data_IF_043325377604
#
_entry.id   IF_043325377604
#
_cell.length_a   1.000
_cell.length_b   1.000
_cell.length_c   1.000
_cell.angle_alpha   90.00
_cell.angle_beta   90.00
_cell.angle_gamma   90.00
#
_symmetry.space_group_name_H-M   'P 1'
#
loop_
_entity.id
_entity.type
_entity.pdbx_description
1 polymer ?
#
# COMPACT_ATOMS: atom_id res chain seq x y z
N UNK A 1 25.32 -3.48 -1.86
CA UNK A 1 24.33 -2.77 -2.00
C UNK A 1 23.92 -1.01 -1.96
N UNK A 2 24.19 -0.20 -2.30
CA UNK A 2 23.38 1.13 -2.00
C UNK A 2 21.83 0.92 -1.97
N UNK A 3 21.67 1.04 -0.91
CA UNK A 3 19.41 1.08 -0.87
C UNK A 3 19.24 2.12 -1.61
N UNK A 4 19.75 3.54 -1.86
CA UNK A 4 19.45 4.51 -3.17
C UNK A 4 19.64 4.23 -4.43
N UNK A 5 20.63 3.01 -4.54
CA UNK A 5 21.27 2.43 -6.20
C UNK A 5 20.49 1.70 -6.56
N UNK A 6 19.97 0.77 -5.29
CA UNK A 6 18.77 -0.28 -5.88
C UNK A 6 17.07 0.50 -6.16
N UNK A 7 17.02 1.15 -5.60
CA UNK A 7 15.92 2.17 -5.45
C UNK A 7 15.74 2.76 -6.90
N UNK A 8 17.02 3.17 -7.38
CA UNK A 8 17.02 4.32 -8.62
C UNK A 8 16.83 3.11 -9.91
N UNK A 9 17.52 1.61 -9.60
CA UNK A 9 17.46 0.74 -10.45
C UNK A 9 15.53 0.31 -10.80
N UNK A 10 15.06 0.07 -9.43
CA UNK A 10 14.40 -0.63 -9.28
C UNK A 10 13.35 0.42 -10.43
N UNK A 11 13.01 1.90 -9.88
CA UNK A 11 12.46 2.94 -10.04
C UNK A 11 12.66 3.64 -11.87
N UNK A 12 13.90 3.86 -11.52
CA UNK A 12 13.81 4.61 -13.16
C UNK A 12 14.07 3.97 -13.90
N UNK A 13 15.28 2.95 -13.63
CA UNK A 13 15.54 1.62 -14.67
C UNK A 13 16.73 2.52 -15.90
N UNK A 14 16.75 2.53 -17.00
CA UNK A 14 16.91 2.82 -18.41
C UNK A 14 16.54 4.16 -18.31
N UNK A 15 15.50 4.86 -17.58
CA UNK A 15 14.79 5.74 -17.95
C UNK A 15 15.30 7.30 -18.28
N UNK A 16 15.76 8.45 -18.33
CA UNK A 16 15.79 9.55 -17.87
C UNK A 16 14.97 9.62 -16.63
N UNK A 17 15.64 10.87 -15.65
CA UNK A 17 14.82 10.66 -14.27
C UNK A 17 13.53 11.43 -14.42
N UNK A 18 13.15 12.45 -15.44
CA UNK A 18 12.11 13.49 -16.15
C UNK A 18 10.81 12.87 -16.30
N UNK A 19 11.58 11.60 -17.46
CA UNK A 19 10.28 10.93 -17.35
C UNK A 19 9.82 10.04 -16.43
N UNK A 20 9.83 9.55 -15.52
CA UNK A 20 9.78 8.88 -14.10
C UNK A 20 9.01 10.08 -13.33
N UNK A 21 7.83 9.46 -12.58
CA UNK A 21 7.29 10.18 -11.62
C UNK A 21 6.70 9.79 -10.31
N UNK A 22 6.79 10.06 -9.09
CA UNK A 22 5.69 9.63 -8.19
C UNK A 22 4.53 10.18 -8.19
N UNK A 23 3.55 9.78 -8.09
CA UNK A 23 2.50 9.66 -8.80
C UNK A 23 1.47 9.58 -7.37
N UNK A 24 0.58 10.39 -6.48
CA UNK A 24 -0.09 10.55 -5.53
C UNK A 24 -1.28 11.32 -5.51
N UNK A 25 -2.38 11.24 -4.60
CA UNK A 25 -2.99 12.40 -4.69
C UNK A 25 -2.90 13.55 -3.81
N UNK A 26 -2.69 14.71 -3.89
CA UNK A 26 -2.77 15.99 -2.86
C UNK A 26 -0.83 15.60 -2.09
N UNK A 27 0.06 15.57 -2.88
CA UNK A 27 1.51 14.96 -2.82
C UNK A 27 1.59 16.46 -1.19
N UNK A 28 0.78 17.50 -1.16
CA UNK A 28 1.94 18.53 -0.24
C UNK A 28 0.81 18.09 0.91
N UNK A 29 -0.41 17.53 0.56
CA UNK A 29 -1.23 17.23 1.81
C UNK A 29 -1.33 16.10 2.28
N UNK A 30 -0.45 15.20 2.05
CA UNK A 30 -0.24 13.69 2.33
C UNK A 30 0.59 13.98 3.66
N UNK A 31 0.37 13.00 4.71
CA UNK A 31 1.22 13.08 6.27
C UNK A 31 2.30 12.12 5.86
N UNK A 32 2.69 11.66 4.39
CA UNK A 32 4.07 11.07 4.22
C UNK A 32 4.71 11.95 3.37
N UNK A 33 4.74 13.19 3.33
CA UNK A 33 4.57 14.20 2.14
C UNK A 33 6.42 14.15 2.28
N UNK A 34 6.85 13.69 3.21
CA UNK A 34 8.94 14.18 3.78
C UNK A 34 9.46 12.52 3.12
N UNK A 35 8.60 11.42 2.58
CA UNK A 35 9.20 10.80 1.72
C UNK A 35 9.26 11.23 0.36
N UNK A 36 8.06 11.56 -0.15
CA UNK A 36 7.80 12.45 -1.69
C UNK A 36 9.32 13.17 -1.73
N UNK A 37 9.60 14.22 -0.71
CA UNK A 37 10.62 14.66 -0.80
C UNK A 37 12.08 14.13 -1.17
N UNK A 38 12.14 13.23 -0.14
CA UNK A 38 13.48 12.35 -0.36
C UNK A 38 13.39 11.64 -1.88
N UNK A 39 12.57 11.07 -1.86
CA UNK A 39 12.64 10.37 -3.41
C UNK A 39 12.98 11.45 -4.31
N UNK A 40 12.08 12.77 -4.44
CA UNK A 40 12.75 13.45 -5.68
C UNK A 40 14.06 13.74 -5.55
N UNK A 41 14.66 14.18 -3.79
CA UNK A 41 16.43 14.26 -3.44
C UNK A 41 17.34 13.37 -4.11
N UNK A 42 17.17 12.34 -4.05
CA UNK A 42 17.85 11.32 -4.12
C UNK A 42 17.56 10.53 -5.07
N UNK A 43 16.81 10.79 -6.05
CA UNK A 43 16.42 9.63 -7.08
C UNK A 43 16.13 10.63 -8.24
N UNK A 44 16.08 12.22 -8.44
CA UNK A 44 15.73 12.93 -9.44
C UNK A 44 14.72 13.23 -9.92
N UNK A 45 13.27 11.96 -9.57
CA UNK A 45 12.33 11.96 -10.14
C UNK A 45 11.13 13.33 -9.77
N UNK A 46 10.13 13.33 -10.16
CA UNK A 46 9.17 14.95 -9.92
C UNK A 46 8.39 13.83 -9.27
N UNK A 47 7.46 14.59 -8.06
CA UNK A 47 6.02 13.99 -7.42
C UNK A 47 5.03 14.83 -8.10
N UNK A 48 4.33 14.14 -8.69
CA UNK A 48 2.89 14.62 -9.14
C UNK A 48 1.37 13.95 -9.15
N UNK A 49 0.66 14.88 -8.69
CA UNK A 49 -0.39 15.09 -8.20
C UNK A 49 -1.26 14.75 -9.50
N UNK A 50 -2.12 13.12 -9.17
CA UNK A 50 -2.93 12.45 -10.30
C UNK A 50 -3.88 13.78 -11.27
N UNK A 51 -4.21 15.02 -10.29
CA UNK A 51 -5.19 16.10 -11.20
C UNK A 51 -3.90 16.51 -12.08
N UNK A 52 -3.20 16.49 -12.18
CA UNK A 52 -2.11 17.40 -12.69
C UNK A 52 -1.46 16.62 -14.38
N UNK A 53 -1.95 15.51 -13.91
CA UNK A 53 -1.50 15.08 -15.41
C UNK A 53 -2.02 14.80 -16.48
N UNK A 54 -1.64 14.85 -17.77
CA UNK A 54 -2.48 15.30 -18.77
C UNK A 54 -2.53 13.87 -19.86
N UNK A 55 -3.65 13.44 -20.48
CA UNK A 55 -3.41 12.20 -21.95
C UNK A 55 -3.50 12.56 -22.52
N UNK A 56 -2.76 12.32 -23.80
CA UNK A 56 -3.06 12.04 -25.16
C UNK A 56 -2.87 10.70 -25.95
N UNK A 57 -3.90 10.22 -26.39
CA UNK A 57 -4.13 8.89 -26.73
C UNK A 57 -3.72 8.08 -25.44
N UNK A 58 -2.66 7.09 -25.86
CA UNK A 58 -1.84 5.97 -24.63
C UNK A 58 -1.01 7.19 -23.90
N UNK A 59 -0.67 8.04 -24.15
CA UNK A 59 0.87 8.42 -23.46
C UNK A 59 0.62 9.64 -22.31
N UNK A 60 0.96 9.68 -21.51
CA UNK A 60 0.85 10.42 -20.40
C UNK A 60 1.71 11.56 -20.14
N UNK A 61 1.27 12.92 -19.87
CA UNK A 61 2.66 14.16 -19.53
C UNK A 61 1.94 14.62 -18.28
N UNK A 62 3.16 14.98 -17.74
CA UNK A 62 3.05 16.67 -16.42
C UNK A 62 3.78 17.80 -17.04
N UNK A 63 3.58 18.57 -16.73
CA UNK A 63 3.77 19.85 -16.81
C UNK A 63 5.12 20.41 -16.15
N UNK A 64 6.24 21.09 -16.76
CA UNK A 64 7.32 21.56 -15.89
C UNK A 64 8.02 22.48 -16.42
N UNK A 65 8.62 23.54 -16.05
CA UNK A 65 9.01 24.90 -16.12
C UNK A 65 8.35 25.07 -17.24
N UNK A 66 6.76 25.20 -17.32
CA UNK A 66 5.83 25.27 -19.02
C UNK A 66 6.42 24.60 -20.05
N UNK A 67 6.98 23.10 -19.88
CA UNK A 67 7.27 22.27 -20.73
C UNK A 67 6.13 20.90 -20.35
N UNK A 68 5.33 20.55 -21.37
CA UNK A 68 5.34 18.98 -21.61
C UNK A 68 6.07 18.36 -21.35
N UNK A 69 5.99 17.47 -20.05
CA UNK A 69 7.35 15.98 -20.32
C UNK A 69 6.32 15.16 -20.56
N UNK A 70 6.66 14.09 -21.40
CA UNK A 70 6.06 12.60 -21.20
C UNK A 70 6.73 11.77 -19.95
N UNK A 71 5.59 10.82 -19.88
CA UNK A 71 6.17 9.83 -18.76
C UNK A 71 5.96 8.61 -18.98
N UNK A 72 7.29 8.27 -19.18
CA UNK A 72 7.77 6.62 -19.37
C UNK A 72 7.42 5.68 -18.27
N UNK A 73 7.24 5.81 -17.03
CA UNK A 73 7.25 5.15 -15.80
C UNK A 73 6.76 5.85 -14.48
N UNK A 74 5.88 5.23 -13.67
CA UNK A 74 5.39 5.84 -12.82
C UNK A 74 5.13 5.06 -11.67
N UNK A 75 6.05 4.88 -10.47
CA UNK A 75 5.99 4.52 -9.25
C UNK A 75 4.52 5.43 -8.23
N UNK A 76 4.31 4.84 -8.45
CA UNK A 76 2.58 4.67 -8.12
C UNK A 76 2.28 4.93 -6.57
N UNK A 77 1.73 5.80 -5.68
CA UNK A 77 1.65 5.53 -4.54
C UNK A 77 0.20 6.27 -4.03
N UNK A 78 -0.80 6.43 -5.22
CA UNK A 78 -2.06 5.93 -5.04
C UNK A 78 -2.81 4.71 -4.73
N UNK A 79 -3.88 4.94 -3.51
CA UNK A 79 -4.08 3.87 -2.94
C UNK A 79 -5.82 4.09 -3.13
N UNK A 80 -6.48 2.45 -4.02
CA UNK A 80 -8.06 3.09 -4.09
C UNK A 80 -9.11 3.72 -2.69
N UNK A 81 -8.35 3.11 -1.82
CA UNK A 81 -9.34 3.67 -0.32
C UNK A 81 -9.38 5.23 -0.70
N UNK A 82 -8.24 6.16 -0.92
CA UNK A 82 -8.04 7.30 -1.05
C UNK A 82 -8.86 7.84 -2.07
N UNK A 83 -8.72 7.51 -3.31
CA UNK A 83 -9.62 7.64 -4.46
C UNK A 83 -10.67 7.58 -4.06
N UNK A 84 -11.54 6.86 -3.49
CA UNK A 84 -12.86 6.78 -3.14
C UNK A 84 -13.29 7.80 -2.53
N UNK A 85 -12.31 8.54 -1.15
CA UNK A 85 -12.47 9.31 -0.27
C UNK A 85 -12.91 10.92 -1.28
N UNK A 86 -12.32 10.58 -3.01
CA UNK A 86 -12.14 11.94 -3.33
C UNK A 86 -13.14 11.61 -4.72
N UNK A 87 -14.71 11.19 -4.64
CA UNK A 87 -15.79 11.48 -6.15
C UNK A 87 -15.85 12.37 -6.87
N UNK A 88 -14.87 13.33 -6.64
CA UNK A 88 -15.43 13.98 -7.43
C UNK A 88 -13.54 14.71 -8.13
N UNK A 89 -12.66 13.82 -7.54
CA UNK A 89 -11.16 13.80 -8.36
C UNK A 89 -11.48 13.98 -9.97
N UNK A 90 -11.27 15.14 -10.27
CA UNK A 90 -10.83 15.11 -11.92
C UNK A 90 -9.60 14.57 -12.40
N UNK A 91 -9.47 13.47 -12.91
CA UNK A 91 -8.57 12.97 -13.91
C UNK A 91 -8.62 12.88 -15.36
N UNK A 92 -7.62 13.47 -16.36
CA UNK A 92 -7.42 12.91 -17.65
C UNK A 92 -7.14 11.26 -18.04
N UNK A 93 -7.00 10.01 -17.19
CA UNK A 93 -6.62 9.20 -17.16
C UNK A 93 -7.35 8.47 -16.29
N UNK A 94 -7.66 6.60 -15.92
CA UNK A 94 -8.55 6.40 -15.50
C UNK A 94 -7.24 5.11 -15.15
N UNK A 95 -6.96 4.40 -14.11
CA UNK A 95 -6.02 3.15 -14.07
C UNK A 95 -6.66 1.89 -14.66
N UNK A 96 -7.59 1.68 -15.15
CA UNK A 96 -8.04 0.66 -16.13
C UNK A 96 -7.93 1.16 -17.79
N UNK A 97 -7.56 2.27 -18.26
CA UNK A 97 -6.83 2.52 -19.51
C UNK A 97 -5.52 1.99 -19.47
N UNK A 98 -5.79 1.41 -21.45
CA UNK A 98 -4.56 1.26 -21.58
C UNK A 98 -3.43 2.29 -22.11
N UNK A 99 -2.73 2.17 -21.62
CA UNK A 99 -1.06 3.22 -20.87
C UNK A 99 -0.12 3.10 -21.44
N UNK A 100 0.71 3.74 -23.00
CA UNK A 100 2.32 3.50 -22.79
C UNK A 100 3.14 4.02 -21.93
N UNK A 101 2.83 3.28 -20.74
CA UNK A 101 3.94 3.54 -19.30
C UNK A 101 4.29 2.24 -18.40
N UNK A 102 5.22 2.45 -17.98
CA UNK A 102 5.76 1.09 -17.30
C UNK A 102 5.20 1.56 -15.79
N UNK A 103 4.27 0.74 -14.89
CA UNK A 103 3.81 0.79 -13.70
C UNK A 103 5.07 0.48 -12.83
N UNK A 104 5.62 1.16 -11.80
CA UNK A 104 6.84 0.15 -10.67
C UNK A 104 6.17 -0.93 -9.58
N UNK A 105 4.91 0.07 -9.58
CA UNK A 105 3.68 -0.15 -8.48
C UNK A 105 2.24 0.02 -9.01
N UNK A 106 1.91 -0.86 -9.71
CA UNK A 106 0.50 -0.77 -10.53
C UNK A 106 -0.45 -1.12 -9.25
N UNK A 107 -1.47 -0.14 -8.76
CA UNK A 107 -2.59 -0.30 -8.57
C UNK A 107 -3.27 -1.58 -8.45
N UNK A 108 -3.55 -2.41 -9.00
CA UNK A 108 -4.09 -4.05 -9.09
C UNK A 108 -2.92 -4.84 -8.38
N UNK A 109 -1.80 -4.36 -8.04
CA UNK A 109 -1.36 -5.33 -7.58
C UNK A 109 -1.37 -4.88 -5.64
N UNK A 110 -2.39 -4.03 -5.62
CA UNK A 110 -2.64 -4.23 -4.28
C UNK A 110 -3.53 -5.31 -3.51
N UNK A 111 -4.15 -6.42 -4.65
CA UNK A 111 -4.69 -7.72 -4.89
C UNK A 111 -3.71 -8.43 -4.57
N UNK A 112 -2.61 -8.82 -4.71
CA UNK A 112 -1.07 -9.54 -4.43
C UNK A 112 -0.86 -9.39 -3.38
N UNK A 113 -0.43 -8.31 -2.64
CA UNK A 113 0.48 -7.90 -1.42
C UNK A 113 -0.26 -7.60 -0.24
N UNK A 114 -1.77 -7.53 -0.40
CA UNK A 114 -3.10 -6.60 0.71
C UNK A 114 -3.17 -8.37 1.93
N UNK A 115 -3.75 -7.75 2.67
CA UNK A 115 -4.05 -9.30 3.93
C UNK A 115 -4.76 -10.30 2.87
N UNK A 116 -5.54 -10.01 1.67
CA UNK A 116 -6.44 -10.91 0.59
C UNK A 116 -5.42 -11.92 0.17
N UNK A 117 -4.14 -12.18 0.01
CA UNK A 117 -3.36 -13.48 -0.09
C UNK A 117 -2.94 -14.01 1.09
N UNK A 118 -2.71 -13.47 2.58
CA UNK A 118 -3.05 -13.84 3.43
C UNK A 118 -3.57 -15.96 4.01
N UNK A 119 -4.76 -15.67 3.68
CA UNK A 119 -5.46 -17.16 3.80
C UNK A 119 -4.90 -17.84 2.41
N UNK A 120 -4.23 -17.68 1.73
CA UNK A 120 -3.49 -18.22 0.64
C UNK A 120 -2.23 -18.75 1.11
N UNK A 121 -1.79 -18.32 2.07
CA UNK A 121 -0.29 -18.88 2.14
C UNK A 121 -0.50 -19.95 3.22
N UNK A 122 0.83 -20.72 3.08
CA UNK A 122 0.70 -21.83 3.97
C UNK A 122 2.33 -21.85 4.31
N UNK A 123 2.59 -21.58 5.44
CA UNK A 123 3.90 -21.27 5.81
C UNK A 123 4.10 -21.36 7.25
N UNK A 124 4.95 -22.04 8.14
CA UNK A 124 5.25 -22.03 9.52
C UNK A 124 5.14 -20.18 10.27
N UNK A 125 6.17 -19.32 8.95
CA UNK A 125 6.43 -17.94 9.41
C UNK A 125 5.19 -17.14 9.39
N UNK A 126 3.98 -18.13 8.66
CA UNK A 126 2.81 -16.70 8.20
C UNK A 126 1.94 -17.08 9.47
N UNK A 127 1.42 -16.04 10.06
CA UNK A 127 0.36 -16.81 10.76
C UNK A 127 -1.01 -17.11 10.32
N UNK A 128 -1.56 -17.77 10.37
CA UNK A 128 -2.68 -19.20 9.90
C UNK A 128 -4.10 -17.71 9.76
N UNK A 129 -4.39 -17.69 8.58
CA UNK A 129 -5.32 -16.35 8.19
C UNK A 129 -6.56 -17.20 7.72
N UNK A 130 -7.53 -17.03 7.64
CA UNK A 130 -8.84 -17.47 7.10
C UNK A 130 -9.93 -16.13 6.38
N UNK A 131 -10.57 -16.07 5.35
CA UNK A 131 -11.27 -15.22 4.97
C UNK A 131 -12.87 -15.50 5.86
N UNK A 132 -13.07 -14.50 6.33
CA UNK A 132 -14.24 -14.88 7.55
C UNK A 132 -15.39 -15.69 6.84
N UNK A 133 -16.11 -15.13 5.93
CA UNK A 133 -16.46 -16.26 5.17
C UNK A 133 -16.35 -18.22 5.68
N UNK A 134 -14.96 -18.16 5.39
CA UNK A 134 -14.48 -19.82 5.47
C UNK A 134 -14.00 -20.09 6.74
N UNK A 135 -14.39 -19.05 7.91
CA UNK A 135 -13.38 -19.68 8.94
C UNK A 135 -14.53 -20.67 9.91
N UNK A 136 -13.47 -21.79 10.25
CA UNK A 136 -13.80 -22.75 10.69
C UNK A 136 -15.06 -22.77 12.23
N UNK A 137 -15.36 -23.78 12.42
CA UNK A 137 -16.02 -23.53 13.58
C UNK A 137 -14.97 -24.40 14.93
N UNK A 138 -14.51 -25.26 13.92
CA UNK A 138 -13.36 -25.74 14.92
C UNK A 138 -12.36 -25.09 15.81
N UNK A 139 -12.31 -23.82 15.25
CA UNK A 139 -11.24 -22.79 15.73
C UNK A 139 -12.05 -21.84 16.87
N UNK A 140 -10.77 -21.51 17.70
CA UNK A 140 -11.86 -20.62 18.80
C UNK A 140 -11.18 -19.52 18.67
N UNK A 141 -12.49 -18.46 18.29
CA UNK A 141 -12.20 -17.44 17.92
C UNK A 141 -11.61 -16.03 18.26
N UNK A 142 -11.37 -16.60 19.84
CA UNK A 142 -10.63 -15.56 20.96
C UNK A 142 -8.81 -15.92 20.40
N UNK A 143 -8.38 -16.54 19.74
CA UNK A 143 -7.26 -16.97 18.78
C UNK A 143 -7.19 -15.97 18.21
N UNK A 144 -7.74 -15.50 17.47
CA UNK A 144 -7.67 -14.51 16.45
C UNK A 144 -8.04 -12.92 16.09
N UNK A 145 -7.71 -12.33 15.10
CA UNK A 145 -8.15 -10.89 15.13
C UNK A 145 -8.48 -10.44 13.53
N UNK A 146 -10.06 -9.83 13.97
CA UNK A 146 -10.29 -9.64 12.58
C UNK A 146 -9.75 -8.08 12.07
N UNK A 147 -9.82 -8.56 10.28
CA UNK A 147 -9.17 -7.48 9.55
C UNK A 147 -9.91 -7.14 8.63
N UNK A 148 -10.24 -5.77 8.00
CA UNK A 148 -10.64 -5.76 6.64
C UNK A 148 -9.89 -5.75 6.02
N UNK A 149 -10.00 -6.28 4.47
CA UNK A 149 -9.04 -6.79 3.44
C UNK A 149 -8.25 -6.00 3.23
N UNK A 150 -9.12 -4.64 2.74
CA UNK A 150 -8.45 -3.89 2.00
C UNK A 150 -8.30 -2.41 3.62
N UNK A 151 -7.76 -2.26 4.03
CA UNK A 151 -7.66 -1.28 5.06
C UNK A 151 -6.10 -0.81 5.60
N UNK A 152 -5.69 0.33 5.83
CA UNK A 152 -3.98 0.78 5.74
C UNK A 152 -4.06 1.44 7.35
N UNK A 153 -2.80 0.99 8.26
CA UNK A 153 -2.71 1.86 9.60
C UNK A 153 -3.62 1.47 10.55
N UNK A 154 -4.15 0.05 10.69
CA UNK A 154 -4.86 -0.38 11.19
C UNK A 154 -6.37 -0.17 11.71
N UNK A 155 -6.68 0.25 10.67
CA UNK A 155 -8.29 1.16 10.39
C UNK A 155 -8.86 -0.54 10.34
N UNK A 156 -10.03 -0.13 10.79
CA UNK A 156 -10.99 -1.41 11.72
C UNK A 156 -10.30 -2.76 11.66
N UNK A 157 -9.16 -2.52 12.21
CA UNK A 157 -9.10 -3.87 12.97
C UNK A 157 -9.31 -4.52 14.25
N UNK A 158 -10.41 -5.41 14.60
CA UNK A 158 -10.91 -5.61 16.03
C UNK A 158 -9.54 -7.02 16.36
N UNK A 159 -9.07 -5.89 17.79
CA UNK A 159 -8.24 -7.09 18.28
C UNK A 159 -9.05 -8.79 18.98
N UNK A 160 -10.56 -8.29 19.42
CA UNK A 160 -11.49 -8.85 20.26
C UNK A 160 -12.57 -9.73 19.74
N UNK A 161 -12.57 -10.09 18.72
CA UNK A 161 -13.48 -10.04 18.03
C UNK A 161 -14.48 -11.05 18.77
N UNK A 162 -15.88 -11.10 18.82
CA UNK A 162 -16.77 -11.76 19.17
C UNK A 162 -17.97 -12.33 17.87
N UNK A 163 -18.91 -13.22 18.44
CA UNK A 163 -19.65 -13.96 17.35
C UNK A 163 -21.02 -12.93 17.36
N UNK A 164 -21.10 -12.06 18.00
CA UNK A 164 -21.75 -11.05 17.69
C UNK A 164 -21.69 -9.81 16.77
N UNK A 165 -20.21 -9.31 16.89
CA UNK A 165 -19.90 -8.18 16.03
C UNK A 165 -19.56 -9.13 14.45
N UNK A 166 -19.04 -10.59 14.34
CA UNK A 166 -19.07 -11.37 13.23
C UNK A 166 -20.22 -11.53 12.82
N UNK A 167 -21.40 -11.53 13.68
CA UNK A 167 -22.86 -11.64 12.69
C UNK A 167 -23.51 -10.23 12.28
N UNK A 168 -23.07 -9.22 12.55
CA UNK A 168 -23.37 -7.83 12.54
C UNK A 168 -22.55 -7.52 10.36
N UNK A 169 -21.45 -8.06 10.11
CA UNK A 169 -21.10 -8.01 9.15
C UNK A 169 -21.72 -8.46 8.65
N UNK A 170 -22.29 -7.73 7.26
CA UNK A 170 -22.84 -8.07 5.91
C UNK A 170 -21.89 -8.72 5.18
N UNK A 171 -20.43 -7.71 4.57
CA UNK A 171 -19.74 -8.04 3.42
C UNK A 171 -18.91 -8.67 4.46
N UNK A 172 -18.65 -10.03 4.46
CA UNK A 172 -17.94 -11.10 5.14
C UNK A 172 -16.94 -11.43 4.33
N UNK A 173 -17.14 -11.20 2.74
CA UNK A 173 -15.76 -10.85 1.94
C UNK A 173 -14.65 -10.44 1.98
N UNK A 174 -15.10 -9.34 2.31
CA UNK A 174 -13.83 -8.14 2.73
C UNK A 174 -13.13 -8.15 3.97
N UNK A 175 -13.65 -9.47 4.53
CA UNK A 175 -12.78 -9.57 6.25
C UNK A 175 -11.58 -10.85 6.04
N UNK A 176 -10.81 -10.90 6.98
CA UNK A 176 -10.13 -12.31 7.33
C UNK A 176 -10.12 -12.02 8.68
N UNK A 177 -10.14 -13.34 9.34
CA UNK A 177 -9.49 -13.63 10.80
C UNK A 177 -8.03 -14.03 10.66
N UNK A 178 -7.32 -13.61 11.17
CA UNK A 178 -5.77 -13.99 11.27
C UNK A 178 -5.07 -14.25 12.68
N UNK A 179 -4.61 -15.71 12.97
CA UNK A 179 -4.21 -15.91 14.19
C UNK A 179 -3.12 -14.96 14.49
N UNK A 180 -3.39 -14.62 16.38
CA UNK A 180 -2.74 -13.51 17.15
C UNK A 180 -1.62 -13.92 17.40
N UNK A 181 -0.13 -13.36 17.06
CA UNK A 181 0.59 -13.18 17.21
C UNK A 181 0.91 -12.98 18.31
N UNK A 182 2.14 -13.94 19.48
CA UNK A 182 2.10 -13.37 20.26
C UNK A 182 3.60 -12.96 20.59
N UNK A 183 4.61 -11.69 20.72
CA UNK A 183 5.56 -10.77 20.88
C UNK A 183 6.40 -12.00 22.10
N UNK A 184 7.40 -12.18 21.91
CA UNK A 184 8.28 -12.50 22.64
C UNK A 184 8.75 -10.75 23.58
N UNK A 185 8.46 -10.93 24.63
CA UNK A 185 9.71 -10.03 25.69
C UNK A 185 11.07 -9.85 25.42
N UNK A 186 11.86 -9.36 24.78
CA UNK A 186 13.39 -9.97 24.18
C UNK A 186 14.33 -8.86 24.85
N UNK A 187 13.87 -7.35 25.42
CA UNK A 187 14.68 -6.63 25.49
C UNK A 187 14.41 -5.99 27.20
N UNK A 188 15.14 -5.75 28.25
CA UNK A 188 14.92 -5.27 29.36
C UNK A 188 15.60 -3.72 29.28
N UNK A 189 14.24 -2.70 29.59
CA UNK A 189 14.88 -1.56 29.51
C UNK A 189 15.50 -1.25 30.24
N UNK A 190 15.79 0.39 30.43
CA UNK A 190 16.58 1.05 31.64
C UNK A 190 16.02 0.68 32.74
N UNK A 191 14.91 0.46 33.08
CA UNK A 191 14.18 0.28 34.30
C UNK A 191 13.75 -1.07 34.71
N UNK A 192 14.32 -2.21 34.30
CA UNK A 192 14.18 -3.00 34.25
C UNK A 192 13.15 -3.98 33.57
N UNK A 193 12.06 -3.27 32.81
CA UNK A 193 10.62 -3.74 32.00
C UNK A 193 11.16 -4.38 31.07
N UNK A 194 10.52 -5.32 30.53
CA UNK A 194 10.79 -6.34 29.50
C UNK A 194 9.82 -5.60 28.25
N UNK A 195 10.45 -5.50 27.11
CA UNK A 195 10.13 -4.79 26.28
C UNK A 195 9.94 -5.80 24.99
N UNK A 196 8.40 -5.55 24.10
CA UNK A 196 8.74 -6.27 22.84
C UNK A 196 9.55 -5.21 21.42
N UNK A 197 9.84 -6.38 20.91
CA UNK A 197 10.50 -5.71 19.30
C UNK A 197 10.04 -5.97 17.86
N UNK A 198 9.67 -5.47 16.65
CA UNK A 198 9.48 -5.54 15.55
C UNK A 198 10.47 -5.56 14.59
N UNK A 199 11.12 -5.99 13.73
CA UNK A 199 12.02 -5.72 12.71
C UNK A 199 11.30 -6.06 11.33
N UNK A 200 11.61 -4.90 10.67
CA UNK A 200 11.15 -4.76 9.83
C UNK A 200 11.99 -5.12 8.84
N UNK A 201 11.91 -5.65 7.58
CA UNK A 201 13.40 -5.54 6.63
C UNK A 201 12.19 -5.14 5.19
N UNK A 202 12.92 -4.02 4.70
CA UNK A 202 12.35 -3.37 3.62
C UNK A 202 13.04 -4.00 2.31
#
# INVERSE_FOLDING_TARGET
PDYIQFLKEVIIGDENPENVILLEIFPEEQKTKIDFYLTEKYLGINTVCITKIKKKGKKLFYEKDGNLIEIKRIYNRVIFDELEQHPNLETEFQFTDELDVKWITHPNWFFKISKFILPKLNHEFVPKSYFLADFPETENLENFVLKPLFSFAGSGVNLYPTPEILAEIEDKENYILQRKVQYASLFEDINGEFSKAEIRML
#
